data_IF_562035426168
#
_entry.id   IF_562035426168
#
_cell.length_a   1.000
_cell.length_b   1.000
_cell.length_c   1.000
_cell.angle_alpha   90.00
_cell.angle_beta   90.00
_cell.angle_gamma   90.00
#
_symmetry.space_group_name_H-M   'P 1'
#
loop_
_entity.id
_entity.type
_entity.pdbx_description
1 polymer ?
#
# COMPACT_ATOMS: atom_id res chain seq x y z
N UNK A 1 -18.56 67.25 -18.81
CA UNK A 1 -19.16 65.64 -18.00
C UNK A 1 -17.33 65.39 -17.61
N UNK A 2 -17.28 65.99 -16.11
CA UNK A 2 -16.01 65.59 -15.42
C UNK A 2 -16.05 63.91 -15.69
N UNK A 3 -14.48 63.43 -14.94
CA UNK A 3 -14.15 62.38 -14.94
C UNK A 3 -13.87 61.96 -13.59
N UNK A 4 -14.40 61.39 -12.55
CA UNK A 4 -13.62 60.90 -11.26
C UNK A 4 -13.63 59.74 -11.37
N UNK A 5 -11.58 59.95 -11.35
CA UNK A 5 -10.96 59.37 -10.15
C UNK A 5 -11.42 57.55 -9.84
N UNK A 6 -10.89 56.73 -9.78
CA UNK A 6 -10.31 55.89 -8.65
C UNK A 6 -9.20 56.46 -7.78
N UNK A 7 -8.74 55.49 -6.78
CA UNK A 7 -8.63 54.28 -6.80
C UNK A 7 -9.05 53.47 -5.29
N UNK A 8 -8.84 52.43 -5.38
CA UNK A 8 -8.07 51.58 -4.53
C UNK A 8 -8.42 50.25 -3.95
N UNK A 9 -7.16 49.58 -3.93
CA UNK A 9 -6.94 47.94 -3.59
C UNK A 9 -7.03 47.88 -2.19
N UNK A 10 -8.08 47.06 -1.87
CA UNK A 10 -7.95 46.31 -0.56
C UNK A 10 -7.35 45.33 -0.86
N UNK A 11 -5.68 45.29 -0.20
CA UNK A 11 -5.06 44.51 0.52
C UNK A 11 -5.45 43.76 1.17
N UNK A 12 -6.22 42.35 1.83
CA UNK A 12 -6.64 41.62 3.23
C UNK A 12 -5.29 41.09 3.37
N UNK A 13 -4.24 41.51 4.22
CA UNK A 13 -3.54 40.86 5.17
C UNK A 13 -3.75 40.14 5.83
N UNK A 14 -4.30 38.74 5.85
CA UNK A 14 -4.31 37.70 7.27
C UNK A 14 -3.37 36.87 7.52
N UNK A 15 -3.00 37.77 8.96
CA UNK A 15 -1.91 37.59 10.19
C UNK A 15 -2.61 35.80 10.02
N UNK A 16 -1.88 34.48 9.79
CA UNK A 16 -1.64 33.45 9.80
C UNK A 16 -1.28 33.34 11.18
N UNK A 17 -2.45 32.86 12.00
CA UNK A 17 -1.90 32.45 13.40
C UNK A 17 -1.16 30.92 14.00
N UNK A 18 0.40 31.17 14.18
CA UNK A 18 0.56 29.47 14.26
C UNK A 18 -0.41 28.68 14.94
N UNK A 19 -0.79 27.56 14.05
CA UNK A 19 -1.19 26.34 15.14
C UNK A 19 -0.70 25.74 16.15
N UNK A 20 -1.24 25.64 17.37
CA UNK A 20 -0.87 25.61 18.98
C UNK A 20 -0.43 24.09 18.76
N UNK A 21 0.89 23.36 18.50
CA UNK A 21 1.49 22.12 18.17
C UNK A 21 0.43 21.58 19.88
N UNK A 22 -0.44 20.91 19.82
CA UNK A 22 -0.77 20.02 20.93
C UNK A 22 -0.18 18.34 20.99
N UNK A 23 0.96 17.93 22.30
CA UNK A 23 1.80 16.54 21.96
C UNK A 23 0.56 15.71 22.38
N UNK A 24 0.98 14.97 20.73
CA UNK A 24 0.59 13.57 20.94
C UNK A 24 0.29 13.28 22.15
N UNK A 25 -0.73 12.06 22.76
CA UNK A 25 -0.51 11.32 23.98
C UNK A 25 -0.09 9.96 22.99
N UNK A 26 1.17 9.36 24.02
CA UNK A 26 1.29 8.10 22.89
C UNK A 26 0.87 7.42 24.36
N UNK A 27 -0.53 6.42 23.38
CA UNK A 27 -1.04 4.95 23.78
C UNK A 27 -0.24 4.33 23.52
N UNK A 28 0.76 3.86 24.94
CA UNK A 28 1.29 2.46 25.04
C UNK A 28 0.34 1.29 25.00
N UNK A 29 0.03 0.77 23.99
CA UNK A 29 -0.96 -0.65 23.72
C UNK A 29 -0.08 -1.62 23.36
N UNK A 30 -0.24 -2.32 24.30
CA UNK A 30 0.38 -3.23 24.55
C UNK A 30 0.24 -4.70 23.39
N UNK A 31 1.24 -4.97 22.48
CA UNK A 31 1.18 -6.12 21.32
C UNK A 31 1.61 -7.25 21.76
N UNK A 32 0.81 -7.95 21.53
CA UNK A 32 0.75 -9.22 22.40
C UNK A 32 1.51 -10.09 21.01
N UNK A 33 2.93 -10.72 21.56
CA UNK A 33 3.42 -11.36 20.52
C UNK A 33 3.24 -12.81 20.92
N UNK A 34 2.76 -13.07 19.30
CA UNK A 34 2.46 -14.49 19.12
C UNK A 34 3.87 -15.23 18.77
N UNK A 35 4.53 -16.36 19.98
CA UNK A 35 5.15 -17.29 20.18
C UNK A 35 5.11 -17.97 19.02
N UNK A 36 5.34 -18.11 18.08
CA UNK A 36 5.88 -19.42 16.84
C UNK A 36 6.76 -20.59 17.82
N UNK A 37 6.26 -21.38 18.52
CA UNK A 37 7.15 -22.79 18.85
C UNK A 37 7.70 -23.42 18.10
N UNK A 38 9.06 -23.26 17.26
CA UNK A 38 9.26 -24.39 16.18
C UNK A 38 10.30 -25.39 17.69
N UNK A 39 9.28 -26.37 17.40
CA UNK A 39 10.03 -27.72 17.79
C UNK A 39 11.25 -28.49 17.23
N UNK A 40 12.06 -27.79 18.13
CA UNK A 40 13.41 -29.15 18.16
C UNK A 40 13.31 -30.10 18.49
N UNK A 41 13.54 -30.93 16.95
CA UNK A 41 13.78 -32.31 16.79
C UNK A 41 15.17 -32.53 16.84
N UNK A 42 15.79 -33.02 18.25
CA UNK A 42 16.84 -33.61 18.26
C UNK A 42 17.14 -34.86 17.52
N UNK A 43 18.19 -35.50 17.09
CA UNK A 43 18.57 -37.03 16.80
C UNK A 43 19.66 -36.70 16.46
N UNK A 44 20.60 -37.44 17.41
CA UNK A 44 22.13 -37.58 17.07
C UNK A 44 22.44 -38.83 16.88
N UNK A 45 23.86 -38.99 16.79
CA UNK A 45 24.85 -40.07 16.33
C UNK A 45 24.98 -40.59 15.14
N UNK A 46 26.09 -40.82 14.52
CA UNK A 46 27.74 -41.13 15.30
C UNK A 46 28.81 -41.66 13.90
N UNK A 47 29.87 -40.87 14.53
CA UNK A 47 31.21 -41.78 13.93
C UNK A 47 31.21 -41.64 12.76
N UNK A 48 32.43 -40.34 12.01
CA UNK A 48 33.89 -41.06 12.06
C UNK A 48 34.24 -41.29 11.07
N UNK A 49 35.74 -40.64 9.98
CA UNK A 49 37.02 -40.95 10.00
C UNK A 49 37.51 -40.04 8.38
N UNK A 50 38.21 -39.32 8.71
CA UNK A 50 39.86 -39.03 8.41
C UNK A 50 39.25 -38.68 6.54
N UNK A 51 40.25 -37.37 6.33
CA UNK A 51 40.59 -37.23 5.02
C UNK A 51 41.06 -35.96 4.62
N UNK A 52 42.36 -34.91 4.54
CA UNK A 52 42.33 -34.09 3.96
C UNK A 52 42.83 -34.44 2.70
N UNK A 53 42.30 -33.45 1.60
CA UNK A 53 43.22 -33.33 0.54
C UNK A 53 42.69 -31.91 0.05
N UNK A 54 43.27 -30.95 -0.80
CA UNK A 54 43.65 -29.93 -1.73
C UNK A 54 42.50 -29.02 -2.10
N UNK A 55 43.04 -27.89 -3.01
CA UNK A 55 42.29 -26.99 -3.55
C UNK A 55 42.17 -27.08 -5.35
N UNK A 56 41.23 -26.20 -5.41
CA UNK A 56 41.35 -25.40 -7.00
C UNK A 56 40.23 -26.37 -8.17
N UNK A 57 39.32 -26.07 -8.21
CA UNK A 57 38.76 -25.61 -9.90
C UNK A 57 37.40 -24.80 -10.14
N UNK A 58 37.99 -23.52 -10.82
CA UNK A 58 37.05 -22.95 -11.32
C UNK A 58 35.19 -23.11 -11.82
N UNK A 59 34.76 -21.80 -11.97
CA UNK A 59 33.40 -21.81 -11.84
C UNK A 59 32.61 -22.74 -13.44
N UNK A 60 32.34 -23.43 -13.62
CA UNK A 60 31.53 -23.43 -15.18
C UNK A 60 30.30 -23.14 -15.07
N UNK A 61 29.94 -21.98 -16.34
CA UNK A 61 28.37 -21.32 -16.78
C UNK A 61 27.99 -23.03 -17.27
N UNK A 62 26.52 -23.20 -16.79
CA UNK A 62 25.45 -23.09 -16.97
C UNK A 62 24.44 -24.04 -15.82
N UNK A 63 23.84 -23.33 -15.51
CA UNK A 63 22.27 -23.96 -15.37
C UNK A 63 20.90 -22.88 -15.38
N UNK A 64 20.68 -22.77 -16.22
CA UNK A 64 19.29 -22.07 -16.64
C UNK A 64 17.90 -22.90 -15.63
N UNK A 65 17.99 -22.06 -14.46
CA UNK A 65 16.92 -22.44 -13.99
C UNK A 65 15.49 -22.51 -14.68
N UNK A 66 14.94 -23.60 -14.75
CA UNK A 66 13.72 -23.77 -14.97
C UNK A 66 12.65 -23.01 -14.54
N UNK A 67 12.59 -21.63 -14.24
CA UNK A 67 11.62 -20.99 -13.74
C UNK A 67 10.52 -21.58 -14.24
N UNK A 68 9.69 -22.38 -13.50
CA UNK A 68 8.27 -23.02 -13.31
C UNK A 68 7.49 -21.99 -12.60
N UNK A 69 6.73 -21.03 -13.93
CA UNK A 69 5.79 -20.08 -14.22
C UNK A 69 4.53 -21.11 -13.23
N UNK A 70 4.66 -20.74 -11.42
CA UNK A 70 3.34 -21.06 -10.61
C UNK A 70 2.29 -20.14 -11.34
N UNK A 71 1.51 -20.61 -11.81
CA UNK A 71 0.13 -20.29 -12.53
C UNK A 71 -0.80 -19.94 -11.59
N UNK A 72 -0.90 -18.90 -10.93
CA UNK A 72 -1.56 -18.55 -9.76
C UNK A 72 -3.39 -19.09 -10.32
N UNK A 73 -3.61 -20.05 -10.43
CA UNK A 73 -5.41 -20.01 -11.07
C UNK A 73 -5.86 -19.43 -9.87
N UNK A 74 -6.34 -18.26 -10.51
CA UNK A 74 -7.23 -17.64 -9.83
C UNK A 74 -8.34 -18.43 -9.45
N UNK A 75 -8.86 -18.54 -8.49
CA UNK A 75 -10.04 -19.43 -8.19
C UNK A 75 -11.68 -18.53 -7.98
N UNK A 76 -12.21 -18.93 -8.77
CA UNK A 76 -13.46 -18.69 -8.13
C UNK A 76 -13.97 -18.05 -7.14
N UNK A 77 -14.69 -17.01 -6.66
CA UNK A 77 -14.92 -17.02 -5.39
C UNK A 77 -16.33 -17.71 -4.92
N UNK A 78 -16.41 -18.22 -3.84
CA UNK A 78 -17.50 -19.02 -3.18
C UNK A 78 -18.27 -18.70 -3.28
N UNK A 79 -18.71 -17.30 -3.27
CA UNK A 79 -19.93 -16.28 -3.17
C UNK A 79 -19.75 -15.52 -4.11
N UNK A 80 -21.15 -15.08 -4.73
CA UNK A 80 -21.26 -14.05 -5.93
C UNK A 80 -21.76 -12.76 -5.41
N UNK A 81 -22.85 -13.25 -4.58
CA UNK A 81 -24.13 -12.14 -3.82
C UNK A 81 -24.11 -11.87 -2.57
N UNK A 82 -24.22 -10.34 -2.03
CA UNK A 82 -24.05 -10.10 -0.88
C UNK A 82 -24.92 -11.45 0.05
N UNK A 83 -25.96 -11.45 -0.15
CA UNK A 83 -27.24 -12.89 0.25
C UNK A 83 -26.33 -14.05 0.47
N UNK A 84 -25.19 -14.42 -0.18
CA UNK A 84 -24.57 -15.77 -0.76
C UNK A 84 -23.14 -15.39 0.66
N UNK A 85 -22.83 -14.55 -0.09
CA UNK A 85 -21.65 -13.83 1.59
C UNK A 85 -21.84 -13.99 3.05
N UNK A 86 -22.97 -13.21 3.09
CA UNK A 86 -23.67 -13.53 4.73
C UNK A 86 -24.30 -14.58 5.07
N UNK A 87 -24.63 -15.71 3.99
CA UNK A 87 -24.59 -17.07 4.70
C UNK A 87 -23.98 -17.97 4.55
N UNK A 88 -22.54 -17.58 4.28
CA UNK A 88 -21.42 -18.32 4.41
C UNK A 88 -21.26 -19.05 5.60
N UNK A 89 -21.31 -20.18 6.22
CA UNK A 89 -20.89 -20.76 7.52
C UNK A 89 -19.25 -20.76 8.19
N UNK A 90 -19.35 -19.47 7.78
CA UNK A 90 -17.46 -19.48 7.83
C UNK A 90 -17.49 -17.78 8.30
N UNK A 91 -16.37 -17.05 9.08
CA UNK A 91 -16.25 -15.74 8.97
C UNK A 91 -15.70 -15.37 7.27
N UNK A 92 -16.22 -14.21 7.24
CA UNK A 92 -16.22 -13.31 5.99
C UNK A 92 -14.54 -12.39 6.21
N UNK A 93 -14.15 -12.87 5.26
CA UNK A 93 -12.80 -12.19 4.54
C UNK A 93 -12.71 -10.56 4.40
N UNK A 94 -12.86 -9.64 4.33
CA UNK A 94 -12.79 -8.62 3.65
C UNK A 94 -11.65 -7.67 3.94
N UNK A 95 -11.10 -7.67 2.07
CA UNK A 95 -9.59 -6.60 1.82
C UNK A 95 -10.06 -4.85 1.81
N UNK A 96 -9.74 -4.63 3.52
CA UNK A 96 -9.73 -3.17 3.47
C UNK A 96 -9.08 -2.40 2.62
N UNK A 97 -9.82 -1.65 1.85
CA UNK A 97 -8.59 -0.43 0.96
C UNK A 97 -8.00 -1.72 -0.02
N UNK A 98 -8.21 -2.82 -0.28
CA UNK A 98 -8.19 -3.78 -1.01
C UNK A 98 -6.38 -4.53 -0.64
N UNK A 99 -6.39 -4.43 1.27
CA UNK A 99 -5.38 -5.03 1.42
C UNK A 99 -4.76 -4.41 2.06
N UNK A 100 -4.65 -2.82 2.67
CA UNK A 100 -4.34 -2.08 3.48
C UNK A 100 -3.13 -2.93 4.38
N UNK A 101 -1.90 -2.42 4.81
CA UNK A 101 -0.73 -2.49 5.54
C UNK A 101 0.23 -3.89 4.41
N UNK A 102 -0.33 -4.62 3.30
CA UNK A 102 0.07 -5.59 2.98
C UNK A 102 0.70 -4.91 1.38
N UNK A 103 -0.64 -4.14 0.89
CA UNK A 103 -0.26 -3.57 -0.54
C UNK A 103 0.02 -1.75 -0.35
N UNK A 104 0.01 -1.33 -1.28
CA UNK A 104 -1.10 0.50 -1.18
C UNK A 104 -2.15 -0.01 -1.40
N UNK A 105 -2.68 1.05 -0.42
CA UNK A 105 -4.06 0.79 -0.36
C UNK A 105 -4.40 1.53 -1.27
N UNK A 106 -6.30 1.00 -2.17
CA UNK A 106 -7.00 1.66 -2.86
C UNK A 106 -6.35 1.83 -4.22
N UNK A 107 -5.41 1.19 -4.73
CA UNK A 107 -4.51 0.91 -6.25
C UNK A 107 -5.33 -0.63 -6.36
N UNK A 108 -5.37 -0.48 -8.11
CA UNK A 108 -5.71 -1.86 -8.70
C UNK A 108 -4.58 -3.07 -8.26
N UNK A 109 -3.18 -2.50 -8.21
CA UNK A 109 -2.77 -3.68 -7.63
C UNK A 109 -2.95 -3.99 -6.30
N UNK A 110 -3.59 -3.01 -5.10
CA UNK A 110 -3.79 -3.52 -4.05
C UNK A 110 -5.10 -4.73 -4.09
N UNK A 111 -5.87 -4.18 -4.94
CA UNK A 111 -7.28 -5.31 -5.00
C UNK A 111 -7.31 -6.58 -6.07
N UNK A 112 -5.99 -6.46 -7.29
CA UNK A 112 -5.23 -7.74 -7.90
C UNK A 112 -4.88 -8.26 -7.11
N UNK A 113 -4.15 -8.18 -6.23
CA UNK A 113 -3.45 -9.13 -4.89
C UNK A 113 -4.34 -9.35 -3.94
N UNK A 114 -5.62 -9.03 -3.66
CA UNK A 114 -6.47 -9.23 -2.84
C UNK A 114 -7.59 -9.87 -3.40
N UNK A 115 -7.86 -10.10 -4.60
CA UNK A 115 -8.61 -11.08 -4.95
C UNK A 115 -8.14 -11.94 -5.58
N UNK A 116 -6.72 -12.29 -5.79
CA UNK A 116 -5.63 -13.20 -6.08
C UNK A 116 -5.69 -14.23 -4.61
N UNK A 117 -5.97 -13.33 -3.46
CA UNK A 117 -5.31 -14.13 -2.25
C UNK A 117 -7.10 -14.90 -2.14
N UNK A 118 -7.85 -14.64 -2.48
CA UNK A 118 -9.38 -15.40 -2.36
C UNK A 118 -9.98 -14.49 -1.40
N UNK A 119 -10.04 -13.45 -1.16
CA UNK A 119 -10.86 -12.65 -0.04
C UNK A 119 -12.30 -12.61 -0.48
N UNK A 120 -13.34 -12.89 0.22
CA UNK A 120 -14.37 -13.05 0.16
C UNK A 120 -15.40 -11.25 -0.51
N UNK A 121 -14.76 -10.52 -0.20
CA UNK A 121 -15.71 -8.92 -0.26
C UNK A 121 -13.95 -7.92 -0.19
N UNK A 122 -14.30 -7.20 -1.60
CA UNK A 122 -12.79 -5.56 -1.65
C UNK A 122 -13.61 -4.71 -0.73
N UNK A 123 -13.27 -3.84 -0.24
CA UNK A 123 -13.44 -2.89 0.58
C UNK A 123 -12.56 -2.00 -0.15
N UNK A 124 -13.57 -0.40 -0.81
CA UNK A 124 -13.09 0.91 -1.45
C UNK A 124 -13.62 1.78 -1.10
N UNK A 125 -12.83 3.29 -0.48
CA UNK A 125 -13.21 4.67 -0.20
C UNK A 125 -13.63 5.36 -1.61
N UNK A 126 -14.64 5.54 -1.79
CA UNK A 126 -15.31 6.57 -2.96
C UNK A 126 -15.24 7.97 -2.65
N UNK A 127 -15.01 8.77 -3.19
CA UNK A 127 -15.06 10.43 -3.20
C UNK A 127 -15.83 10.80 -4.55
N UNK A 128 -15.71 12.12 -4.79
CA UNK A 128 -16.15 12.80 -5.96
C UNK A 128 -14.51 13.76 -6.19
N UNK A 129 -14.50 14.07 -7.40
CA UNK A 129 -13.61 14.78 -7.77
C UNK A 129 -14.20 16.34 -8.08
N UNK A 130 -13.22 17.63 -8.31
CA UNK A 130 -13.74 18.75 -8.59
C UNK A 130 -14.99 18.83 -9.61
N UNK A 131 -14.61 18.11 -10.88
CA UNK A 131 -15.53 18.14 -11.92
C UNK A 131 -16.37 16.52 -12.29
N UNK A 132 -16.81 15.86 -10.47
CA UNK A 132 -17.91 15.48 -10.33
C UNK A 132 -17.79 13.97 -10.20
N UNK A 133 -16.74 12.99 -11.06
CA UNK A 133 -16.16 12.03 -11.19
C UNK A 133 -15.74 11.54 -9.83
N UNK A 134 -16.10 10.05 -9.86
CA UNK A 134 -16.46 9.21 -8.16
C UNK A 134 -14.51 8.79 -9.00
N UNK A 135 -14.14 8.82 -7.63
CA UNK A 135 -12.63 8.32 -7.88
C UNK A 135 -12.38 7.37 -6.31
N UNK A 136 -11.36 6.30 -6.21
CA UNK A 136 -11.17 5.47 -5.03
C UNK A 136 -9.89 6.42 -4.49
N UNK A 137 -10.03 6.53 -3.35
CA UNK A 137 -9.25 6.89 -2.65
C UNK A 137 -9.90 7.61 -0.68
N UNK A 138 -9.28 7.12 -0.10
CA UNK A 138 -9.89 7.17 1.20
C UNK A 138 -9.87 8.45 1.62
N UNK A 139 -8.22 9.38 1.91
CA UNK A 139 -8.04 10.72 2.56
C UNK A 139 -8.61 11.67 1.73
N UNK A 140 -9.49 12.69 2.40
CA UNK A 140 -9.82 14.18 1.92
C UNK A 140 -8.99 14.46 0.80
N UNK A 141 -7.42 14.07 1.52
CA UNK A 141 -6.07 14.88 0.48
C UNK A 141 -5.38 13.70 -0.25
N UNK A 142 -4.96 13.91 -1.35
CA UNK A 142 -3.67 12.97 -2.08
C UNK A 142 -2.48 13.06 -0.97
N UNK A 143 -1.99 13.67 0.37
CA UNK A 143 -0.50 14.33 0.96
C UNK A 143 0.00 12.98 1.42
N UNK A 144 -0.86 12.02 1.59
CA UNK A 144 -0.04 10.50 2.77
C UNK A 144 -0.47 9.43 1.67
N UNK A 145 -1.26 9.36 0.80
CA UNK A 145 -0.56 8.15 -0.48
C UNK A 145 -0.34 8.73 -1.98
N UNK A 146 0.49 9.64 -2.44
CA UNK A 146 1.07 10.28 -3.53
C UNK A 146 2.36 11.10 -2.96
N UNK A 147 2.47 11.35 -4.54
CA UNK A 147 3.84 12.60 -4.48
C UNK A 147 3.19 14.04 -4.83
N UNK A 148 1.73 13.89 -4.39
CA UNK A 148 1.20 15.51 -4.03
C UNK A 148 0.60 15.75 -2.99
N UNK A 149 0.23 17.38 -3.15
CA UNK A 149 -0.49 17.80 -2.05
C UNK A 149 -2.15 18.67 -2.08
N UNK A 150 -2.85 18.18 -1.64
CA UNK A 150 -4.34 19.01 -2.05
C UNK A 150 -5.49 18.30 -1.57
N UNK A 151 -6.60 18.99 -1.83
CA UNK A 151 -7.87 18.60 -1.79
C UNK A 151 -8.09 17.71 -2.58
N UNK A 152 -8.94 16.49 -2.25
CA UNK A 152 -9.54 15.58 -3.67
C UNK A 152 -10.29 16.07 -3.86
N UNK A 153 -11.49 16.93 -3.63
CA UNK A 153 -12.38 17.74 -4.24
C UNK A 153 -12.07 19.16 -4.58
N UNK A 154 -10.91 19.31 -4.67
CA UNK A 154 -9.91 20.58 -5.51
C UNK A 154 -9.58 19.64 -6.52
N UNK A 155 -9.22 18.77 -7.08
CA UNK A 155 -8.97 18.02 -8.23
C UNK A 155 -9.52 17.78 -9.46
N UNK A 156 -9.13 17.98 -10.34
CA UNK A 156 -10.42 17.06 -11.68
C UNK A 156 -9.72 15.66 -11.91
N UNK A 157 -10.54 14.64 -12.45
CA UNK A 157 -10.36 13.24 -12.51
C UNK A 157 -9.15 13.53 -13.50
N UNK A 158 -8.49 13.89 -13.86
CA UNK A 158 -7.61 14.03 -15.37
C UNK A 158 -5.94 14.21 -13.95
N UNK A 159 -6.40 15.44 -13.10
CA UNK A 159 -5.16 15.51 -12.35
C UNK A 159 -4.92 14.52 -11.35
N UNK A 160 -6.20 14.31 -10.86
CA UNK A 160 -5.99 12.66 -9.88
C UNK A 160 -5.34 11.38 -10.24
N UNK A 161 -5.73 11.11 -11.99
CA UNK A 161 -5.31 9.92 -12.05
C UNK A 161 -3.95 10.38 -12.99
N UNK A 162 -3.18 11.09 -12.74
CA UNK A 162 -1.79 11.32 -13.35
C UNK A 162 -0.60 10.85 -12.14
N UNK A 163 -1.45 10.97 -10.35
CA UNK A 163 -0.82 10.62 -9.23
C UNK A 163 -0.51 8.84 -9.77
N UNK A 164 0.65 9.06 -8.58
CA UNK A 164 1.02 7.56 -8.20
C UNK A 164 0.53 7.35 -6.63
N UNK A 165 -0.45 6.71 -6.36
CA UNK A 165 -1.21 6.10 -5.34
C UNK A 165 -0.47 5.06 -5.01
N UNK A 166 0.70 4.84 -5.22
CA UNK A 166 1.57 3.90 -4.63
C UNK A 166 3.08 4.98 -4.11
N UNK A 167 3.57 5.66 -4.22
CA UNK A 167 4.18 6.38 -3.76
C UNK A 167 4.63 5.80 -2.70
N UNK A 168 4.10 6.26 -1.68
CA UNK A 168 4.37 6.09 -0.40
C UNK A 168 4.70 4.40 0.23
N UNK A 169 3.70 3.70 -0.05
CA UNK A 169 3.93 2.12 -0.04
C UNK A 169 5.73 1.91 0.74
N UNK A 170 5.64 1.12 1.82
CA UNK A 170 7.16 0.14 2.05
C UNK A 170 6.69 -0.75 2.77
N UNK A 171 7.05 -2.14 2.72
CA UNK A 171 6.03 -3.28 3.57
C UNK A 171 6.66 -2.93 4.70
N UNK A 172 5.54 -3.24 5.85
CA UNK A 172 5.55 -3.33 6.85
C UNK A 172 5.75 -2.22 8.00
N UNK A 173 5.61 -1.19 7.26
CA UNK A 173 5.68 0.29 7.81
C UNK A 173 4.54 1.09 6.56
N UNK A 174 4.42 2.43 7.45
CA UNK A 174 3.25 3.54 6.76
C UNK A 174 4.34 4.45 7.06
N UNK A 175 5.53 4.63 6.62
CA UNK A 175 6.94 5.52 6.90
C UNK A 175 7.14 6.31 5.36
N UNK A 176 7.72 7.21 5.85
CA UNK A 176 7.82 8.18 4.71
C UNK A 176 9.26 8.99 4.49
N UNK A 177 10.06 8.19 5.44
CA UNK A 177 11.52 8.55 5.87
C UNK A 177 12.91 7.56 5.21
N UNK A 178 12.19 6.50 4.58
CA UNK A 178 12.78 5.62 4.02
C UNK A 178 13.65 5.83 2.90
N UNK A 179 14.82 4.85 2.66
CA UNK A 179 15.98 5.12 1.78
C UNK A 179 14.81 4.75 0.27
N UNK A 180 15.04 5.62 -0.84
CA UNK A 180 14.26 5.39 -1.80
C UNK A 180 13.62 3.89 -2.39
N UNK A 181 14.70 3.41 -2.73
CA UNK A 181 14.83 1.75 -2.79
C UNK A 181 14.17 0.96 -2.47
N UNK A 182 13.18 1.61 -1.42
CA UNK A 182 12.65 0.34 -0.16
C UNK A 182 11.14 1.19 -0.61
N UNK A 183 10.98 1.71 -1.65
CA UNK A 183 9.47 2.24 -2.02
C UNK A 183 9.34 1.65 -2.94
N UNK A 184 9.52 0.18 -3.24
CA UNK A 184 9.22 -0.94 -4.60
C UNK A 184 8.20 -0.57 -5.50
N UNK A 185 6.99 0.34 -5.19
CA UNK A 185 5.73 0.39 -5.77
C UNK A 185 5.62 1.73 -6.61
N UNK A 186 6.43 2.48 -6.18
CA UNK A 186 6.70 3.93 -6.85
C UNK A 186 6.72 3.74 -8.72
N UNK A 187 6.23 4.78 -9.03
CA UNK A 187 6.01 4.30 -10.29
C UNK A 187 5.16 3.42 -11.19
N UNK A 188 4.51 2.30 -10.37
CA UNK A 188 3.39 1.29 -10.94
C UNK A 188 2.58 1.88 -11.49
N UNK A 189 2.19 2.92 -11.21
CA UNK A 189 0.90 3.13 -11.59
C UNK A 189 0.67 3.98 -12.53
N UNK A 190 1.67 4.79 -12.99
CA UNK A 190 2.34 5.38 -13.80
C UNK A 190 3.31 5.07 -14.83
N UNK A 191 3.59 3.99 -14.86
CA UNK A 191 4.29 2.74 -16.17
C UNK A 191 6.12 3.10 -15.85
N UNK A 192 6.58 4.02 -15.38
CA UNK A 192 7.69 4.02 -15.10
C UNK A 192 8.64 2.84 -14.14
#
# INVERSE_FOLDING_TARGET
MEPLHGPDAVRADRSMTPARHRPRHRSTGLVAKIVLVAKTGLVAMLALLVGACSNDDTPSATDRADRSSSTTSTSTPDASTVAEVLALDRPVVLAHAGGDDIHPHDTPFGFDRSAAAGVDVLDMDVQLSSDGVLVVQHDDTVDRTTEAEGKVADMTYEQLNALDAAYWFTEGCTCTDRPEAEYVYRGVRTGD
#
